data_IF_002983829172
#
_entry.id   IF_002983829172
#
_cell.length_a   1.000
_cell.length_b   1.000
_cell.length_c   1.000
_cell.angle_alpha   90.00
_cell.angle_beta   90.00
_cell.angle_gamma   90.00
#
_symmetry.space_group_name_H-M   'P 1'
#
loop_
_entity.id
_entity.type
_entity.pdbx_description
1 polymer ?
#
# COMPACT_ATOMS: atom_id res chain seq x y z
N UNK A 1 13.44 1.68 21.55
CA UNK A 1 13.65 3.11 21.42
C UNK A 1 12.51 3.54 21.20
N UNK A 2 12.07 4.67 21.99
CA UNK A 2 10.91 5.35 21.75
C UNK A 2 11.44 6.89 21.38
N UNK A 3 11.14 7.14 20.02
CA UNK A 3 11.48 8.33 19.48
C UNK A 3 10.50 9.64 19.66
N UNK A 4 11.25 9.65 21.59
CA UNK A 4 10.28 11.32 21.94
C UNK A 4 11.25 12.36 21.22
N UNK A 5 9.57 13.37 21.90
CA UNK A 5 9.56 14.65 20.75
C UNK A 5 11.26 15.56 20.98
N UNK A 6 11.79 15.35 21.26
CA UNK A 6 13.18 16.02 21.40
C UNK A 6 12.77 16.62 22.44
N UNK A 7 11.53 17.80 23.04
CA UNK A 7 11.06 18.27 24.47
C UNK A 7 10.84 17.94 25.81
N UNK A 8 11.36 18.31 26.89
CA UNK A 8 11.24 18.12 27.86
C UNK A 8 9.67 18.63 28.51
N UNK A 9 8.90 17.94 29.41
CA UNK A 9 7.97 18.32 29.84
C UNK A 9 8.27 19.68 30.48
N UNK A 10 7.51 20.72 30.59
CA UNK A 10 7.56 22.33 30.77
C UNK A 10 8.51 23.34 29.97
N UNK A 11 9.48 23.06 28.98
CA UNK A 11 10.22 23.58 28.53
C UNK A 11 9.63 24.88 27.75
N UNK A 12 8.39 25.18 27.49
CA UNK A 12 8.04 26.35 27.13
C UNK A 12 8.45 27.74 27.84
N UNK A 13 8.61 27.67 29.43
CA UNK A 13 9.45 28.92 30.12
C UNK A 13 10.86 28.42 29.88
N UNK A 14 11.68 27.95 29.55
CA UNK A 14 13.20 28.10 29.31
C UNK A 14 13.35 29.08 27.88
N UNK A 15 14.00 30.39 28.75
CA UNK A 15 14.30 31.40 27.61
C UNK A 15 15.49 31.10 26.54
N UNK A 16 15.82 29.89 26.85
CA UNK A 16 17.10 29.76 25.93
C UNK A 16 17.33 28.07 25.20
N UNK A 17 16.06 28.29 24.65
CA UNK A 17 15.25 27.50 23.73
C UNK A 17 15.71 27.76 22.22
N UNK A 18 16.55 27.04 21.46
CA UNK A 18 16.16 27.16 20.13
C UNK A 18 15.62 27.27 19.43
N UNK A 19 14.47 26.74 19.59
CA UNK A 19 13.75 26.31 19.04
C UNK A 19 12.12 26.98 19.62
N UNK A 20 11.05 27.47 18.65
CA UNK A 20 9.45 27.96 19.26
C UNK A 20 8.76 26.99 19.21
N UNK A 21 9.11 26.04 19.24
CA UNK A 21 8.53 24.75 19.09
C UNK A 21 8.13 24.12 20.75
N UNK A 22 6.89 23.72 20.89
CA UNK A 22 6.46 23.09 21.85
C UNK A 22 5.89 21.78 22.14
N UNK A 23 5.70 20.98 23.58
CA UNK A 23 4.98 19.79 23.24
C UNK A 23 3.13 20.32 23.18
N UNK A 24 2.50 20.35 22.60
CA UNK A 24 1.14 19.92 23.03
C UNK A 24 0.33 18.77 22.88
N UNK A 25 0.39 18.23 24.17
CA UNK A 25 0.29 16.79 24.19
C UNK A 25 0.13 15.47 23.69
N UNK A 26 -1.01 14.78 23.61
CA UNK A 26 -1.12 13.65 22.45
C UNK A 26 -2.48 13.94 22.04
N UNK A 27 -2.34 13.12 20.95
CA UNK A 27 -3.20 12.72 19.42
C UNK A 27 -4.02 11.13 19.97
N UNK A 28 -5.24 11.12 20.09
CA UNK A 28 -5.59 9.53 19.98
C UNK A 28 -5.64 9.27 18.20
N UNK A 29 -4.72 7.95 18.09
CA UNK A 29 -5.14 7.27 16.77
C UNK A 29 -5.48 5.96 17.39
N UNK A 30 -6.65 5.45 17.00
CA UNK A 30 -6.89 4.23 16.11
C UNK A 30 -5.78 3.49 15.19
N UNK A 31 -5.15 2.22 15.46
CA UNK A 31 -4.35 1.73 14.54
C UNK A 31 -4.84 0.42 14.44
N UNK A 32 -5.22 -0.39 13.33
CA UNK A 32 -5.66 -1.47 12.61
C UNK A 32 -4.34 -2.44 12.78
N UNK A 33 -4.00 -3.32 13.74
CA UNK A 33 -3.14 -4.10 13.94
C UNK A 33 -3.34 -5.54 13.82
N UNK A 34 -2.25 -6.78 13.63
CA UNK A 34 -3.34 -8.00 13.30
C UNK A 34 -3.43 -8.83 14.79
N UNK A 35 -3.43 -7.91 15.52
CA UNK A 35 -3.78 -8.43 17.01
C UNK A 35 -5.50 -7.64 17.20
N UNK A 36 -5.98 -6.52 16.56
CA UNK A 36 -7.23 -6.61 16.15
C UNK A 36 -6.70 -4.49 16.42
N UNK A 37 -7.38 -3.73 16.91
CA UNK A 37 -7.83 -2.04 17.02
C UNK A 37 -6.52 -1.63 18.10
N UNK A 38 -5.70 -0.85 18.13
CA UNK A 38 -4.63 -1.13 19.23
C UNK A 38 -5.16 1.09 19.19
N UNK A 39 -5.25 1.48 20.65
CA UNK A 39 -5.34 2.95 20.32
C UNK A 39 -3.91 3.64 21.21
N UNK A 40 -3.61 4.56 19.96
CA UNK A 40 -1.87 4.73 20.26
C UNK A 40 -2.36 6.05 20.75
N UNK A 41 -1.53 6.76 21.85
CA UNK A 41 -1.29 7.96 22.18
C UNK A 41 -0.31 8.89 21.18
N UNK A 42 -0.53 9.38 20.17
CA UNK A 42 0.65 9.98 19.68
C UNK A 42 1.02 11.07 20.69
N UNK A 43 2.23 11.72 20.55
CA UNK A 43 2.80 12.89 21.11
C UNK A 43 2.78 14.10 20.27
N UNK A 44 2.07 14.99 20.33
CA UNK A 44 1.78 16.55 19.33
C UNK A 44 2.71 17.45 19.87
N UNK A 45 3.10 18.26 18.93
CA UNK A 45 3.98 19.41 18.98
C UNK A 45 3.09 20.91 18.71
N UNK A 46 3.46 22.03 18.65
CA UNK A 46 2.56 23.17 18.69
C UNK A 46 2.34 23.63 17.25
N UNK A 47 3.75 23.65 17.46
CA UNK A 47 3.70 24.32 15.16
C UNK A 47 3.25 23.36 14.37
N UNK A 48 2.96 22.06 15.02
CA UNK A 48 3.10 20.42 13.75
C UNK A 48 4.14 19.82 13.12
N UNK A 49 5.07 20.16 13.31
CA UNK A 49 6.38 19.91 12.93
C UNK A 49 6.56 18.40 13.03
N UNK A 50 6.62 17.54 13.81
CA UNK A 50 6.55 16.40 14.33
C UNK A 50 5.74 15.32 13.63
N UNK A 51 6.65 15.19 12.69
CA UNK A 51 6.52 13.90 11.96
C UNK A 51 6.62 12.27 12.88
N UNK A 52 5.62 11.30 13.50
CA UNK A 52 6.20 10.31 13.62
C UNK A 52 6.50 9.21 12.48
N UNK A 53 7.92 8.47 12.90
CA UNK A 53 8.21 7.41 12.22
C UNK A 53 7.42 6.03 12.01
N UNK A 54 7.34 5.72 13.39
CA UNK A 54 6.63 3.95 13.62
C UNK A 54 5.34 4.05 13.04
N UNK A 55 4.41 5.08 13.11
CA UNK A 55 3.15 5.14 12.40
C UNK A 55 3.02 6.51 11.90
N UNK A 56 3.11 6.87 10.47
CA UNK A 56 3.41 8.04 9.50
C UNK A 56 1.84 8.32 9.85
N UNK A 57 1.97 10.61 9.75
CA UNK A 57 0.73 10.94 9.84
C UNK A 57 -0.45 10.09 9.14
N UNK A 58 -1.58 9.97 9.35
CA UNK A 58 -2.67 9.31 8.69
C UNK A 58 -2.51 7.98 8.66
N UNK A 59 -1.50 7.29 8.63
CA UNK A 59 -1.42 6.23 8.61
C UNK A 59 -1.73 5.27 9.80
N UNK A 60 -2.97 4.28 8.84
CA UNK A 60 -4.17 3.65 10.49
C UNK A 60 -3.76 2.52 10.16
N UNK A 61 -3.23 1.63 9.51
CA UNK A 61 -2.64 0.44 9.16
C UNK A 61 -1.20 -0.06 9.50
N UNK A 62 -1.08 -1.00 9.98
CA UNK A 62 0.69 -1.65 10.44
C UNK A 62 0.70 -2.80 9.44
N UNK A 63 -0.48 -3.36 8.50
CA UNK A 63 -0.19 -4.31 7.78
C UNK A 63 0.22 -4.94 6.48
N UNK A 64 2.04 -4.82 6.33
CA UNK A 64 1.98 -4.98 5.45
C UNK A 64 2.04 -6.27 4.66
N UNK A 65 1.55 -7.35 5.61
CA UNK A 65 0.97 -8.59 5.30
C UNK A 65 0.31 -9.05 4.75
N UNK A 66 -1.34 -8.33 5.05
CA UNK A 66 -2.84 -8.26 4.51
C UNK A 66 -2.69 -7.31 3.22
N UNK A 67 -1.72 -6.67 2.82
CA UNK A 67 -1.13 -5.89 1.01
C UNK A 67 -0.88 -7.04 0.45
N UNK A 68 0.27 -7.96 0.94
CA UNK A 68 0.66 -9.35 0.51
C UNK A 68 -0.59 -10.27 -0.09
N UNK A 69 -1.19 -10.64 1.37
CA UNK A 69 -2.36 -11.62 1.01
C UNK A 69 -3.30 -11.06 -0.38
N UNK A 70 -4.02 -10.03 -0.02
CA UNK A 70 -4.45 -8.97 -1.07
C UNK A 70 -4.33 -9.06 -2.43
N UNK A 71 -2.58 -8.91 -2.73
CA UNK A 71 -2.57 -9.01 -3.74
C UNK A 71 -2.36 -10.70 -4.28
N UNK A 72 -1.96 -11.55 -3.37
CA UNK A 72 -1.74 -13.05 -3.79
C UNK A 72 -3.34 -13.41 -4.15
N UNK A 73 -4.81 -12.89 -3.68
CA UNK A 73 -5.82 -13.18 -3.99
C UNK A 73 -6.15 -12.79 -5.47
N UNK A 74 -5.67 -11.65 -5.08
CA UNK A 74 -5.88 -10.78 -6.58
C UNK A 74 -4.78 -11.31 -7.92
N UNK A 75 -3.77 -11.62 -7.53
CA UNK A 75 -2.87 -12.18 -8.76
C UNK A 75 -4.09 -13.86 -8.84
N UNK A 76 -4.62 -14.12 -8.19
CA UNK A 76 -5.25 -15.96 -8.35
C UNK A 76 -6.38 -15.67 -9.51
N UNK A 77 -6.85 -13.81 -9.58
CA UNK A 77 -7.99 -13.43 -10.04
C UNK A 77 -9.50 -13.38 -9.72
N UNK A 78 -9.34 -13.30 -8.34
CA UNK A 78 -10.66 -13.38 -7.64
C UNK A 78 -10.94 -11.68 -7.45
N UNK A 79 -12.11 -11.89 -7.54
CA UNK A 79 -12.64 -10.52 -8.01
C UNK A 79 -12.61 -9.72 -6.64
N UNK A 80 -12.30 -8.14 -6.66
CA UNK A 80 -12.22 -7.49 -5.55
C UNK A 80 -13.66 -7.36 -4.59
N UNK A 81 -14.74 -7.85 -4.92
CA UNK A 81 -15.96 -8.41 -3.92
C UNK A 81 -15.91 -9.61 -2.76
N UNK A 82 -15.49 -10.37 -4.03
CA UNK A 82 -14.89 -11.68 -3.59
C UNK A 82 -14.11 -11.49 -2.66
N UNK A 83 -12.83 -10.69 -2.79
CA UNK A 83 -11.86 -10.45 -1.68
C UNK A 83 -12.51 -10.42 -0.80
N UNK A 84 -13.07 -8.90 -0.56
CA UNK A 84 -13.77 -8.70 0.57
C UNK A 84 -14.53 -9.47 1.66
N UNK A 85 -15.19 -10.30 0.87
CA UNK A 85 -15.54 -11.42 1.99
C UNK A 85 -15.12 -12.55 1.88
N UNK A 86 -13.76 -13.30 1.67
CA UNK A 86 -12.86 -13.55 2.05
C UNK A 86 -12.32 -13.04 3.29
N UNK A 87 -11.83 -12.24 3.04
CA UNK A 87 -11.38 -11.15 4.04
C UNK A 87 -11.98 -11.64 5.59
N UNK A 88 -13.35 -10.74 5.70
CA UNK A 88 -14.31 -10.66 6.65
C UNK A 88 -14.54 -12.15 6.95
N UNK A 89 -14.79 -13.21 5.97
CA UNK A 89 -14.97 -14.38 6.93
C UNK A 89 -13.63 -14.85 7.24
N UNK A 90 -12.38 -15.34 6.61
CA UNK A 90 -11.20 -16.04 7.39
C UNK A 90 -10.76 -14.98 8.66
N UNK A 91 -10.38 -13.48 8.53
CA UNK A 91 -9.71 -12.66 9.02
C UNK A 91 -10.74 -11.77 9.87
N UNK A 92 -11.96 -11.74 9.68
CA UNK A 92 -12.87 -11.19 10.55
C UNK A 92 -12.36 -9.63 10.10
N UNK A 93 -11.97 -9.08 9.09
CA UNK A 93 -11.23 -7.92 8.37
C UNK A 93 -12.59 -7.67 7.41
N UNK A 94 -12.69 -6.20 8.04
CA UNK A 94 -13.26 -5.27 6.60
C UNK A 94 -12.85 -4.34 6.01
N UNK A 95 -12.33 -5.14 4.68
CA UNK A 95 -12.07 -3.95 3.82
C UNK A 95 -12.74 -3.89 2.46
N UNK A 96 -12.09 -2.46 2.55
CA UNK A 96 -13.48 -2.33 1.23
C UNK A 96 -13.21 -2.24 0.12
N UNK A 97 -13.84 -2.67 -1.45
CA UNK A 97 -13.12 -2.92 -2.41
C UNK A 97 -12.40 -2.13 -2.89
N UNK A 98 -12.58 -0.90 -2.57
CA UNK A 98 -12.10 0.91 -2.78
C UNK A 98 -10.46 0.50 -2.08
N UNK A 99 -10.14 -0.18 -1.23
CA UNK A 99 -9.74 -0.38 -0.17
C UNK A 99 -8.63 -1.72 -1.23
N UNK A 100 -9.28 -2.21 -1.32
CA UNK A 100 -8.30 -3.38 -2.27
C UNK A 100 -7.66 -2.47 -3.79
N UNK A 101 -8.49 -2.31 -3.97
CA UNK A 101 -7.93 -0.97 -6.04
C UNK A 101 -6.79 -0.14 -4.99
N UNK A 102 -7.00 0.18 -3.88
CA UNK A 102 -5.76 1.35 -3.83
C UNK A 102 -4.88 0.32 -2.96
N UNK A 103 -4.45 -0.32 -2.89
CA UNK A 103 -3.64 -1.59 -2.45
C UNK A 103 -3.19 -2.19 -3.68
N UNK A 104 -4.14 -3.16 -4.51
CA UNK A 104 -3.58 -3.06 -5.74
C UNK A 104 -2.80 -2.19 -6.62
N UNK A 105 -3.21 -0.95 -6.99
CA UNK A 105 -2.76 0.22 -7.51
C UNK A 105 -1.29 0.04 -7.39
N UNK A 106 -0.61 -0.13 -6.05
CA UNK A 106 0.70 -0.27 -5.50
C UNK A 106 2.10 -1.17 -6.38
N UNK A 107 1.14 -2.20 -6.80
CA UNK A 107 2.01 -3.32 -8.03
C UNK A 107 2.00 -2.47 -9.28
N UNK A 108 1.24 -1.46 -10.09
CA UNK A 108 1.45 -1.08 -10.87
C UNK A 108 2.88 -0.28 -11.76
N UNK A 109 3.26 0.14 -10.54
CA UNK A 109 5.14 0.52 -11.21
C UNK A 109 5.97 -0.57 -11.09
N UNK A 110 5.33 -1.72 -10.51
CA UNK A 110 6.52 -2.80 -10.93
C UNK A 110 5.79 -3.60 -11.90
N UNK A 111 4.68 -3.60 -12.23
CA UNK A 111 4.40 -4.37 -13.90
C UNK A 111 5.05 -3.00 -14.78
N UNK A 112 4.81 -1.67 -14.36
CA UNK A 112 5.84 -0.83 -15.52
C UNK A 112 7.09 -1.66 -15.54
N UNK A 113 7.65 -1.55 -14.93
CA UNK A 113 9.57 -1.64 -14.42
C UNK A 113 9.57 -2.95 -15.37
N UNK A 114 8.68 -3.96 -15.25
CA UNK A 114 8.93 -5.18 -15.87
C UNK A 114 8.42 -5.35 -16.97
N UNK A 115 7.63 -4.27 -17.42
CA UNK A 115 7.42 -4.30 -19.25
C UNK A 115 8.85 -3.45 -19.44
N UNK A 116 9.05 -2.94 -19.13
CA UNK A 116 10.16 -1.94 -19.57
C UNK A 116 11.48 -2.73 -19.44
N UNK A 117 11.90 -3.94 -18.62
CA UNK A 117 13.31 -5.08 -18.47
C UNK A 117 13.96 -4.47 -19.95
N UNK A 118 15.34 -4.60 -19.62
CA UNK A 118 15.79 -4.88 -21.17
C UNK A 118 16.13 -6.22 -21.45
N UNK A 119 15.92 -6.63 -22.36
CA UNK A 119 15.77 -7.70 -22.72
C UNK A 119 17.34 -8.09 -23.44
N UNK A 120 17.34 -9.50 -23.57
CA UNK A 120 19.02 -9.94 -24.34
C UNK A 120 18.56 -9.32 -25.66
N UNK A 121 20.33 -10.01 -26.64
CA UNK A 121 20.27 -8.82 -27.82
C UNK A 121 19.69 -10.43 -28.70
N UNK A 122 20.07 -11.97 -28.32
CA UNK A 122 19.16 -12.78 -28.93
C UNK A 122 18.60 -13.64 -28.19
N UNK A 123 16.97 -13.89 -29.36
CA UNK A 123 16.40 -14.95 -29.37
C UNK A 123 15.78 -15.59 -30.21
N UNK A 124 16.73 -17.08 -30.23
CA UNK A 124 16.34 -18.01 -31.53
C UNK A 124 15.02 -18.11 -31.80
N UNK A 125 14.38 -18.01 -30.89
CA UNK A 125 12.92 -18.32 -31.09
C UNK A 125 11.88 -17.51 -30.04
N UNK A 126 11.14 -17.06 -31.09
CA UNK A 126 10.13 -16.48 -30.14
C UNK A 126 8.43 -16.37 -30.43
N UNK A 127 7.77 -16.84 -28.99
CA UNK A 127 6.72 -17.36 -29.81
C UNK A 127 5.31 -15.66 -29.27
N UNK A 128 4.12 -15.72 -30.17
CA UNK A 128 3.46 -14.68 -29.94
C UNK A 128 1.94 -15.34 -29.70
N UNK A 129 1.27 -14.98 -28.63
CA UNK A 129 0.32 -15.73 -27.79
C UNK A 129 -0.31 -14.08 -27.67
N UNK A 130 -1.99 -14.39 -28.28
CA UNK A 130 -2.84 -13.06 -28.60
C UNK A 130 -4.18 -13.83 -27.59
N UNK A 131 -4.69 -12.86 -26.68
CA UNK A 131 -6.29 -13.27 -26.30
C UNK A 131 -6.91 -12.10 -26.31
N UNK A 132 -8.00 -12.45 -26.70
CA UNK A 132 -9.36 -11.13 -27.00
C UNK A 132 -9.88 -11.28 -25.46
N UNK A 133 -9.92 -9.68 -24.89
CA UNK A 133 -10.83 -9.50 -23.74
C UNK A 133 -11.73 -8.39 -24.17
N UNK A 134 -13.19 -8.31 -24.14
CA UNK A 134 -13.95 -7.14 -23.78
C UNK A 134 -13.60 -6.36 -23.12
N UNK A 135 -13.43 -5.08 -23.77
CA UNK A 135 -13.09 -3.40 -22.55
C UNK A 135 -13.96 -2.69 -22.89
N UNK A 136 -14.79 -2.24 -21.40
CA UNK A 136 -15.59 -1.00 -21.94
C UNK A 136 -14.83 0.13 -21.81
N UNK A 137 -14.66 0.70 -22.74
CA UNK A 137 -14.12 2.14 -22.94
C UNK A 137 -15.16 3.38 -22.94
N UNK A 138 -15.85 3.44 -22.23
CA UNK A 138 -16.86 4.49 -21.49
C UNK A 138 -18.12 4.55 -23.01
N UNK A 139 -17.78 4.63 -23.95
CA UNK A 139 -18.78 4.90 -25.21
C UNK A 139 -18.96 3.71 -26.32
N UNK A 140 -18.11 3.18 -26.00
CA UNK A 140 -18.31 1.84 -26.79
C UNK A 140 -17.55 0.92 -26.15
N UNK A 141 -18.26 -0.59 -26.41
CA UNK A 141 -17.74 -1.61 -26.33
C UNK A 141 -16.01 -1.88 -27.54
N UNK A 142 -15.13 -2.15 -27.55
CA UNK A 142 -13.96 -2.21 -27.68
C UNK A 142 -13.12 -3.81 -27.59
N UNK A 143 -12.95 -4.38 -28.30
CA UNK A 143 -12.18 -5.31 -28.21
C UNK A 143 -10.93 -5.38 -28.75
N UNK A 144 -10.09 -5.23 -27.26
CA UNK A 144 -8.77 -5.34 -27.29
C UNK A 144 -7.95 -6.97 -27.26
N UNK A 145 -7.24 -6.74 -27.75
CA UNK A 145 -6.20 -7.57 -28.19
C UNK A 145 -4.96 -7.24 -27.14
N UNK A 146 -4.99 -8.07 -26.10
CA UNK A 146 -3.54 -8.33 -25.21
C UNK A 146 -2.75 -9.11 -26.10
N UNK A 147 -1.46 -8.74 -26.21
CA UNK A 147 0.12 -9.57 -26.97
C UNK A 147 0.40 -9.85 -25.59
N UNK A 148 0.27 -11.43 -25.45
CA UNK A 148 1.13 -11.41 -24.05
C UNK A 148 2.74 -11.73 -25.07
N UNK A 149 3.72 -11.13 -24.69
CA UNK A 149 5.19 -11.13 -24.74
C UNK A 149 6.12 -12.10 -24.22
N UNK A 150 5.52 -13.25 -24.21
CA UNK A 150 6.60 -14.63 -24.03
C UNK A 150 7.96 -14.69 -24.89
N UNK A 151 9.01 -14.00 -23.55
CA UNK A 151 10.37 -14.26 -24.32
C UNK A 151 10.58 -15.01 -23.33
N UNK A 152 10.73 -16.35 -24.10
CA UNK A 152 11.44 -17.30 -23.83
C UNK A 152 11.33 -18.21 -22.23
N UNK A 153 10.55 -18.38 -22.02
CA UNK A 153 10.24 -19.45 -20.59
C UNK A 153 11.20 -20.84 -20.84
N UNK A 154 12.64 -20.51 -20.22
CA UNK A 154 13.03 -22.11 -20.53
C UNK A 154 12.77 -22.75 -19.25
N UNK A 155 11.64 -23.61 -19.62
CA UNK A 155 10.84 -24.39 -18.65
C UNK A 155 11.24 -25.92 -19.66
N UNK A 156 12.46 -26.60 -18.82
CA UNK A 156 12.20 -27.98 -19.20
C UNK A 156 11.21 -28.38 -17.63
#
# INVERSE_FOLDING_TARGET
MTNTLGYSKYEWKNKNKNTDNSRNGHSKKTVRSQFGEIDLKIPRDTNSEFEPVIVKKHERTISSELEDMIVSLFAQGVSNRDIESQMKRIYGIEVSPEMVSRMTDKILPIAKEWQNRPLNELYPIIYLDGIVFNVNQGRSNSKENSLCRICNNHRR
#
